data_IF_119807623277
#
_entry.id   IF_119807623277
#
_cell.length_a   1.000
_cell.length_b   1.000
_cell.length_c   1.000
_cell.angle_alpha   90.00
_cell.angle_beta   90.00
_cell.angle_gamma   90.00
#
_symmetry.space_group_name_H-M   'P 1'
#
loop_
_entity.id
_entity.type
_entity.pdbx_description
1 polymer ?
#
# COMPACT_ATOMS: atom_id res chain seq x y z
N UNK A 1 -15.60 26.14 -50.75
CA UNK A 1 -16.20 26.97 -50.36
C UNK A 1 -16.88 26.53 -48.75
N UNK A 2 -15.96 27.13 -47.74
CA UNK A 2 -15.47 27.91 -47.35
C UNK A 2 -14.08 27.45 -46.44
N UNK A 3 -13.08 26.94 -47.11
CA UNK A 3 -12.47 26.18 -46.56
C UNK A 3 -11.61 27.54 -45.72
N UNK A 4 -11.55 28.97 -45.96
CA UNK A 4 -10.17 29.55 -45.20
C UNK A 4 -10.91 30.23 -44.37
N UNK A 5 -11.69 29.80 -43.61
CA UNK A 5 -12.29 30.67 -41.81
C UNK A 5 -11.65 29.32 -41.04
N UNK A 6 -10.58 28.32 -41.56
CA UNK A 6 -10.07 27.34 -40.59
C UNK A 6 -8.70 28.07 -40.24
N UNK A 7 -7.93 28.38 -42.31
CA UNK A 7 -6.91 29.39 -41.77
C UNK A 7 -7.04 30.66 -40.89
N UNK A 8 -7.81 31.62 -40.81
CA UNK A 8 -7.78 32.83 -40.29
C UNK A 8 -8.10 32.67 -38.74
N UNK A 9 -8.63 30.85 -38.18
CA UNK A 9 -8.57 30.90 -36.85
C UNK A 9 -7.31 30.49 -36.15
N UNK A 10 -6.47 29.51 -36.77
CA UNK A 10 -5.57 28.76 -36.60
C UNK A 10 -4.30 30.22 -36.71
N UNK A 11 -3.71 31.11 -37.66
CA UNK A 11 -3.02 32.21 -37.59
C UNK A 11 -3.51 32.77 -36.21
N UNK A 12 -4.42 33.00 -35.59
CA UNK A 12 -4.88 34.32 -34.76
C UNK A 12 -4.36 32.91 -33.00
N UNK A 13 -4.37 31.65 -32.95
CA UNK A 13 -4.13 30.67 -32.31
C UNK A 13 -2.15 31.04 -32.33
N UNK A 14 -1.65 30.96 -33.57
CA UNK A 14 -0.36 31.67 -33.15
C UNK A 14 0.02 32.42 -32.72
N UNK A 15 -0.60 33.42 -33.27
CA UNK A 15 -0.22 34.99 -33.32
C UNK A 15 -0.59 35.75 -31.56
N UNK A 16 -1.55 34.17 -31.20
CA UNK A 16 -2.16 35.13 -29.49
C UNK A 16 -0.80 34.30 -28.58
N UNK A 17 -0.11 33.42 -29.34
CA UNK A 17 1.25 32.85 -28.54
C UNK A 17 2.55 33.16 -28.10
N UNK A 18 2.66 34.28 -29.00
CA UNK A 18 4.26 35.57 -29.19
C UNK A 18 4.10 36.47 -28.39
N UNK A 19 3.45 36.89 -27.05
CA UNK A 19 3.11 37.87 -26.61
C UNK A 19 3.01 38.43 -25.07
N UNK A 20 3.16 37.02 -24.45
CA UNK A 20 3.63 37.69 -22.71
C UNK A 20 5.39 37.25 -22.74
N UNK A 21 5.27 38.45 -22.24
CA UNK A 21 7.07 38.64 -22.00
C UNK A 21 7.39 38.38 -20.24
N UNK A 22 8.60 38.18 -20.41
CA UNK A 22 9.13 37.96 -19.03
C UNK A 22 9.35 39.31 -17.89
N UNK A 23 9.45 39.16 -16.69
CA UNK A 23 9.90 40.15 -16.09
C UNK A 23 10.98 39.64 -15.22
N UNK A 24 12.37 40.03 -15.12
CA UNK A 24 13.63 39.73 -14.53
C UNK A 24 13.32 39.55 -13.20
N UNK A 25 14.40 38.02 -12.61
CA UNK A 25 15.30 37.81 -11.83
C UNK A 25 14.81 38.83 -10.22
N UNK A 26 14.78 38.14 -9.14
CA UNK A 26 14.68 38.33 -7.64
C UNK A 26 16.09 37.59 -6.86
N UNK A 27 16.99 37.65 -7.16
CA UNK A 27 18.36 37.54 -6.47
C UNK A 27 17.87 38.21 -4.94
N UNK A 28 17.53 37.11 -4.05
CA UNK A 28 18.51 37.31 -2.56
C UNK A 28 19.25 36.31 -1.98
N UNK A 29 20.42 36.62 -0.87
CA UNK A 29 21.32 35.93 -0.43
C UNK A 29 21.83 35.27 1.11
N UNK A 30 20.79 34.42 1.98
CA UNK A 30 21.11 34.48 3.13
C UNK A 30 21.22 33.53 3.24
N UNK A 31 22.33 32.43 3.46
CA UNK A 31 23.20 31.59 4.37
C UNK A 31 23.30 32.14 5.57
N UNK A 32 23.53 31.42 6.90
CA UNK A 32 23.73 31.85 8.09
C UNK A 32 25.27 30.35 7.88
N UNK A 33 26.36 30.18 8.02
CA UNK A 33 27.16 28.88 8.70
C UNK A 33 26.91 28.03 9.55
N UNK A 34 26.91 26.86 9.74
CA UNK A 34 27.39 26.05 10.86
C UNK A 34 28.75 25.07 10.23
N UNK A 35 29.62 25.14 11.40
CA UNK A 35 30.90 24.61 11.46
C UNK A 35 30.75 23.39 11.28
N UNK A 36 32.00 22.58 11.15
CA UNK A 36 32.53 21.48 10.65
C UNK A 36 32.79 20.84 12.34
N UNK A 37 32.05 19.26 12.62
CA UNK A 37 32.89 18.70 14.08
C UNK A 37 32.28 17.05 13.16
N UNK A 38 33.28 16.41 13.27
CA UNK A 38 33.35 14.88 13.18
C UNK A 38 34.81 14.51 12.70
N UNK A 39 35.33 13.25 13.03
CA UNK A 39 34.09 12.10 13.76
C UNK A 39 34.43 11.61 15.42
N UNK A 40 33.93 10.27 15.59
CA UNK A 40 34.52 9.91 16.28
C UNK A 40 34.30 7.91 16.49
N UNK A 41 34.54 7.31 15.27
CA UNK A 41 34.61 5.94 15.66
C UNK A 41 34.84 5.24 17.02
N UNK A 42 34.30 4.03 17.03
CA UNK A 42 34.32 2.83 18.70
C UNK A 42 34.08 2.15 18.58
N UNK A 43 35.05 0.95 17.92
CA UNK A 43 34.91 -0.10 17.23
C UNK A 43 35.01 -1.32 18.74
N UNK A 44 34.11 -2.22 19.10
CA UNK A 44 35.09 -2.82 20.38
C UNK A 44 35.05 -4.94 19.55
N UNK A 45 35.88 -4.85 19.33
CA UNK A 45 36.97 -6.28 19.15
C UNK A 45 36.13 -7.70 19.49
N UNK A 46 36.93 -8.50 18.12
CA UNK A 46 36.85 -9.80 18.11
C UNK A 46 37.00 -10.63 19.39
N UNK A 47 36.20 -12.02 19.80
CA UNK A 47 37.00 -12.93 20.77
C UNK A 47 37.31 -14.21 19.71
N UNK A 48 38.47 -14.61 19.59
CA UNK A 48 38.97 -15.66 18.64
C UNK A 48 39.18 -16.46 20.05
N UNK A 49 38.43 -17.23 20.51
CA UNK A 49 38.86 -18.52 22.02
C UNK A 49 38.69 -19.73 21.25
N UNK A 50 39.78 -20.19 20.98
CA UNK A 50 39.52 -22.05 20.55
C UNK A 50 40.37 -22.66 21.70
N UNK A 51 40.07 -23.80 22.63
CA UNK A 51 40.60 -24.97 22.22
C UNK A 51 39.94 -26.53 22.16
N UNK A 52 40.31 -27.37 22.08
CA UNK A 52 40.57 -28.54 21.21
C UNK A 52 40.01 -29.70 22.53
N UNK A 53 39.80 -30.87 21.77
CA UNK A 53 39.70 -32.22 22.24
C UNK A 53 40.19 -33.02 23.81
N UNK A 54 39.80 -33.92 24.33
CA UNK A 54 39.63 -35.55 23.69
C UNK A 54 38.63 -36.24 24.50
N UNK A 55 39.00 -37.65 23.93
CA UNK A 55 38.48 -38.97 23.66
C UNK A 55 37.80 -39.46 24.65
N UNK A 56 36.52 -40.54 24.87
CA UNK A 56 36.85 -42.04 24.51
C UNK A 56 35.58 -42.54 24.50
N UNK A 57 35.51 -43.54 23.91
CA UNK A 57 33.97 -44.45 23.77
C UNK A 57 34.76 -45.62 24.54
N UNK A 58 33.99 -46.69 24.26
CA UNK A 58 32.42 -46.78 23.67
C UNK A 58 31.20 -47.29 25.11
N UNK A 59 30.42 -48.13 25.04
CA UNK A 59 29.48 -48.76 24.24
C UNK A 59 28.07 -48.51 24.63
N UNK A 60 27.38 -49.59 23.51
CA UNK A 60 26.12 -50.58 24.10
C UNK A 60 24.29 -49.25 24.33
N UNK A 61 24.21 -49.99 22.63
CA UNK A 61 22.40 -50.22 22.75
C UNK A 61 21.21 -49.77 23.68
N UNK A 62 20.48 -48.56 22.69
CA UNK A 62 19.19 -49.23 22.72
C UNK A 62 18.28 -48.36 21.28
N UNK A 63 17.93 -48.78 20.17
CA UNK A 63 17.50 -48.33 19.20
C UNK A 63 15.50 -47.58 19.63
N UNK A 64 16.14 -46.42 19.53
CA UNK A 64 14.61 -45.53 18.71
C UNK A 64 14.85 -44.14 18.51
N UNK A 65 14.79 -43.92 17.26
CA UNK A 65 14.89 -42.22 17.09
C UNK A 65 14.55 -42.26 15.72
N UNK A 66 12.76 -42.14 14.92
CA UNK A 66 12.31 -41.74 13.64
C UNK A 66 12.38 -40.47 13.25
N UNK A 67 14.08 -40.21 12.32
CA UNK A 67 14.23 -39.06 11.52
C UNK A 67 12.73 -38.63 10.86
N UNK A 68 12.04 -37.24 11.47
CA UNK A 68 11.13 -36.95 10.93
C UNK A 68 11.81 -36.34 9.31
N UNK A 69 11.59 -37.01 8.97
CA UNK A 69 12.35 -36.46 7.26
C UNK A 69 11.06 -35.29 6.49
N UNK A 70 11.90 -34.44 6.80
CA UNK A 70 11.29 -33.27 6.38
C UNK A 70 10.93 -33.14 5.04
N UNK A 71 9.62 -33.26 4.45
CA UNK A 71 10.10 -33.44 2.58
C UNK A 71 10.49 -32.29 1.89
N UNK A 72 11.31 -32.49 1.08
CA UNK A 72 11.84 -31.23 0.12
C UNK A 72 11.18 -30.34 -0.43
N UNK A 73 11.01 -29.06 0.29
CA UNK A 73 10.05 -28.22 -0.34
C UNK A 73 10.84 -28.26 -1.68
N UNK A 74 9.49 -28.51 -2.71
CA UNK A 74 10.07 -28.37 -4.38
C UNK A 74 9.65 -27.26 -4.27
N UNK A 75 10.61 -26.33 -4.45
CA UNK A 75 10.85 -24.69 -4.77
C UNK A 75 10.67 -24.34 -5.97
N UNK A 76 11.10 -25.58 -7.16
CA UNK A 76 10.60 -25.05 -8.87
C UNK A 76 9.39 -25.68 -9.00
N UNK A 77 8.38 -26.10 -8.33
CA UNK A 77 7.27 -25.93 -8.60
C UNK A 77 6.02 -24.80 -8.42
N UNK A 78 5.62 -24.25 -9.52
CA UNK A 78 4.89 -23.62 -8.93
C UNK A 78 3.56 -23.65 -8.68
N UNK A 79 3.65 -22.75 -6.79
CA UNK A 79 2.39 -23.36 -6.43
C UNK A 79 1.26 -22.06 -7.02
N UNK A 80 -0.18 -22.74 -7.27
CA UNK A 80 -1.44 -22.07 -7.59
C UNK A 80 -1.69 -21.17 -6.48
N UNK A 81 -1.07 -19.87 -6.50
CA UNK A 81 -1.84 -18.53 -6.18
C UNK A 81 -3.43 -18.74 -6.24
N UNK A 82 -4.55 -19.15 -5.39
CA UNK A 82 -5.78 -19.18 -5.21
C UNK A 82 -5.85 -17.60 -5.30
N UNK A 83 -5.56 -16.55 -5.97
CA UNK A 83 -6.30 -15.00 -6.54
C UNK A 83 -7.54 -15.03 -6.31
N UNK A 84 -8.41 -14.04 -5.73
CA UNK A 84 -9.95 -13.90 -5.53
C UNK A 84 -10.55 -13.16 -6.46
N UNK A 85 -10.47 -13.45 -7.64
CA UNK A 85 -10.66 -12.91 -9.11
C UNK A 85 -12.24 -13.22 -9.16
N UNK A 86 -13.45 -13.35 -8.67
CA UNK A 86 -14.60 -14.04 -8.76
C UNK A 86 -15.51 -13.70 -10.17
N UNK A 87 -15.15 -14.46 -10.96
CA UNK A 87 -15.50 -14.13 -12.39
C UNK A 87 -14.38 -14.00 -13.21
N UNK A 88 -12.99 -13.72 -13.01
CA UNK A 88 -11.98 -13.51 -13.68
C UNK A 88 -11.12 -12.37 -13.80
N UNK A 89 -11.89 -11.72 -12.67
CA UNK A 89 -11.65 -9.86 -13.12
C UNK A 89 -11.66 -9.45 -11.33
N UNK A 90 -10.92 -8.40 -10.79
CA UNK A 90 -10.87 -7.85 -9.35
C UNK A 90 -10.69 -6.64 -9.63
N UNK A 91 -11.80 -5.68 -8.73
CA UNK A 91 -11.11 -4.29 -8.61
C UNK A 91 -11.63 -3.84 -7.35
N UNK A 92 -10.19 -3.32 -6.60
CA UNK A 92 -10.04 -2.87 -5.29
C UNK A 92 -9.58 -1.75 -4.73
N UNK A 93 -9.95 -0.62 -4.16
CA UNK A 93 -9.24 0.24 -3.97
C UNK A 93 -8.92 0.37 -2.10
N UNK A 94 -7.10 0.60 -2.09
CA UNK A 94 -6.61 0.62 -0.93
C UNK A 94 -6.49 2.21 -0.38
N UNK A 95 -6.99 2.72 0.46
CA UNK A 95 -6.39 3.77 1.17
C UNK A 95 -5.26 3.81 2.62
N UNK A 96 -4.37 4.37 2.27
CA UNK A 96 -2.92 3.61 3.14
C UNK A 96 -2.78 5.49 3.99
N UNK A 97 -2.61 5.00 5.14
CA UNK A 97 -2.25 6.26 5.85
C UNK A 97 -1.58 5.42 7.49
N UNK A 98 -1.07 6.60 8.12
CA UNK A 98 -0.22 6.30 9.69
C UNK A 98 -1.19 6.42 10.60
N UNK A 99 -2.27 5.98 10.74
CA UNK A 99 -3.04 5.94 11.74
C UNK A 99 -3.38 4.90 12.21
N UNK A 100 -3.37 4.78 13.53
CA UNK A 100 -3.53 4.22 14.84
C UNK A 100 -4.29 4.99 15.99
N UNK A 101 -4.89 3.83 16.63
CA UNK A 101 -5.24 1.98 16.69
C UNK A 101 -6.12 2.21 15.40
N UNK A 102 -6.17 1.12 14.48
CA UNK A 102 -7.44 0.44 13.57
C UNK A 102 -8.82 0.53 14.31
N UNK A 103 -8.95 0.23 15.27
CA UNK A 103 -10.20 0.30 16.06
C UNK A 103 -10.40 1.51 16.64
N UNK A 104 -9.80 2.83 16.27
CA UNK A 104 -10.23 4.03 16.61
C UNK A 104 -10.92 4.42 15.12
N UNK A 105 -10.13 4.09 14.21
CA UNK A 105 -10.71 4.27 12.80
C UNK A 105 -12.02 3.57 12.43
N UNK A 106 -12.51 2.29 13.16
CA UNK A 106 -13.30 1.93 12.38
C UNK A 106 -14.41 1.79 13.23
N UNK A 107 -14.24 2.35 14.62
CA UNK A 107 -15.53 2.86 15.68
C UNK A 107 -16.07 4.01 14.73
N UNK A 108 -14.97 5.60 14.03
CA UNK A 108 -15.54 6.49 13.61
C UNK A 108 -16.14 6.08 12.51
N UNK A 109 -15.50 5.46 11.39
CA UNK A 109 -16.52 4.70 10.41
C UNK A 109 -17.51 4.20 10.61
N UNK A 110 -17.83 3.46 11.59
CA UNK A 110 -19.12 3.03 11.87
C UNK A 110 -20.26 4.30 12.81
N UNK A 111 -19.56 4.99 12.93
CA UNK A 111 -20.50 6.30 13.49
C UNK A 111 -21.15 6.83 12.10
N UNK A 112 -20.62 7.16 11.25
CA UNK A 112 -21.00 7.38 9.83
C UNK A 112 -21.94 6.28 9.43
N UNK A 113 -21.54 5.27 9.81
CA UNK A 113 -22.87 4.19 9.23
C UNK A 113 -21.84 3.40 7.66
N UNK A 114 -20.91 3.65 7.57
CA UNK A 114 -19.39 3.53 6.49
C UNK A 114 -19.04 1.79 6.78
N UNK A 115 -19.25 0.95 5.52
CA UNK A 115 -18.98 -0.05 6.42
C UNK A 115 -17.74 -0.85 5.19
N UNK A 116 -16.85 -0.44 5.93
CA UNK A 116 -15.22 -0.67 5.45
C UNK A 116 -14.66 -1.90 6.23
N UNK A 117 -14.09 -2.13 5.81
CA UNK A 117 -12.86 -2.90 6.31
C UNK A 117 -11.32 -2.17 6.63
N UNK A 118 -10.55 -2.63 7.81
CA UNK A 118 -9.61 -1.62 8.51
C UNK A 118 -8.98 -2.94 8.43
N UNK A 119 -7.73 -2.80 8.23
CA UNK A 119 -6.19 -3.82 8.47
C UNK A 119 -5.31 -3.19 8.41
N UNK A 120 -5.07 -3.00 9.80
CA UNK A 120 -3.65 -3.01 10.50
C UNK A 120 -2.46 -3.64 10.14
N UNK A 121 -1.55 -2.56 9.17
CA UNK A 121 -0.53 -2.66 8.90
C UNK A 121 0.68 -2.41 9.33
N UNK A 122 1.91 -3.23 9.72
CA UNK A 122 3.14 -2.28 10.46
C UNK A 122 3.34 -1.06 11.62
N UNK A 123 3.36 -0.21 10.95
CA UNK A 123 2.67 1.28 11.77
C UNK A 123 1.61 2.27 11.02
N UNK A 124 1.15 1.73 10.27
CA UNK A 124 0.07 2.37 9.46
C UNK A 124 -1.71 1.48 9.56
N UNK A 125 -2.69 2.25 8.68
CA UNK A 125 -3.70 1.10 8.21
C UNK A 125 -3.83 1.37 6.72
N UNK A 126 -4.20 -0.24 6.52
CA UNK A 126 -4.90 0.07 4.91
C UNK A 126 -6.79 0.10 5.49
N UNK A 127 -7.58 1.09 4.97
CA UNK A 127 -8.72 0.83 4.14
C UNK A 127 -8.97 0.31 3.23
N UNK A 128 -9.64 -0.74 3.07
CA UNK A 128 -10.62 -1.81 2.19
C UNK A 128 -11.46 -1.58 1.15
N UNK A 129 -11.45 -1.31 -0.08
CA UNK A 129 -13.08 -0.74 -0.57
C UNK A 129 -12.38 -1.68 -1.80
N UNK A 130 -13.71 -2.94 -1.76
CA UNK A 130 -14.36 -3.13 -2.80
C UNK A 130 -14.87 -2.25 -3.83
N UNK A 131 -14.18 -2.41 -5.28
CA UNK A 131 -15.39 -1.27 -5.96
C UNK A 131 -16.32 -2.09 -7.82
N UNK A 132 -17.15 -1.35 -7.56
CA UNK A 132 -18.32 -2.23 -8.39
C UNK A 132 -17.07 -2.27 -9.62
N UNK A 133 -17.24 -3.64 -10.51
CA UNK A 133 -16.91 -4.08 -11.67
C UNK A 133 -17.57 -3.76 -13.19
N UNK A 134 -19.17 -3.35 -12.92
CA UNK A 134 -20.13 -3.25 -13.35
C UNK A 134 -19.75 -1.65 -13.98
N UNK A 135 -18.08 -0.86 -14.54
CA UNK A 135 -18.17 0.19 -14.93
C UNK A 135 -18.07 -0.05 -16.36
N UNK A 136 -18.87 0.85 -17.46
CA UNK A 136 -19.63 0.86 -18.73
C UNK A 136 -17.61 0.56 -19.96
N UNK A 137 -17.53 -0.79 -19.78
CA UNK A 137 -16.41 -1.51 -20.44
C UNK A 137 -15.60 -0.03 -21.77
N UNK A 138 -16.10 0.39 -21.94
CA UNK A 138 -15.32 1.67 -23.16
C UNK A 138 -14.68 2.75 -22.55
N UNK A 139 -15.17 3.01 -21.28
CA UNK A 139 -14.80 4.01 -20.06
C UNK A 139 -13.53 3.14 -19.77
N UNK A 140 -13.51 2.36 -18.93
CA UNK A 140 -12.92 1.41 -18.66
C UNK A 140 -11.50 1.27 -19.56
N UNK A 141 -11.92 0.75 -20.79
CA UNK A 141 -10.48 0.48 -21.85
C UNK A 141 -10.24 2.00 -21.33
N UNK A 142 -10.77 3.16 -22.27
CA UNK A 142 -10.07 4.55 -22.02
C UNK A 142 -9.64 4.98 -21.08
N UNK A 143 -9.89 4.81 -19.41
CA UNK A 143 -9.33 4.80 -18.08
C UNK A 143 -7.92 4.11 -18.08
N UNK A 144 -7.71 3.22 -19.18
CA UNK A 144 -6.82 2.36 -18.96
C UNK A 144 -5.18 2.84 -19.29
N UNK A 145 -6.06 3.28 -20.46
CA UNK A 145 -4.59 4.60 -21.65
C UNK A 145 -4.05 5.75 -20.96
N UNK A 146 -5.05 5.87 -19.77
CA UNK A 146 -4.33 7.39 -18.98
C UNK A 146 -3.47 6.96 -17.91
N UNK A 147 -3.36 5.39 -17.72
CA UNK A 147 -1.58 5.03 -17.19
C UNK A 147 -1.75 5.65 -15.70
N UNK A 148 -0.55 6.36 -14.67
CA UNK A 148 -0.64 6.54 -13.50
C UNK A 148 -1.64 8.49 -13.85
N UNK A 149 -2.14 8.85 -14.79
CA UNK A 149 -3.09 10.01 -14.56
C UNK A 149 -4.37 9.98 -14.72
N UNK A 150 -5.01 8.25 -14.92
CA UNK A 150 -6.25 8.13 -14.32
C UNK A 150 -6.67 8.84 -13.67
N UNK A 151 -8.18 9.21 -13.74
CA UNK A 151 -8.73 9.65 -12.22
C UNK A 151 -8.89 8.73 -10.94
N UNK A 152 -8.54 8.81 -9.85
CA UNK A 152 -9.14 8.26 -8.74
C UNK A 152 -11.00 7.58 -8.58
N UNK A 153 -11.15 6.21 -8.75
CA UNK A 153 -12.77 6.28 -8.56
C UNK A 153 -13.29 7.22 -7.27
N UNK A 154 -14.52 7.59 -7.69
CA UNK A 154 -15.17 8.79 -6.57
C UNK A 154 -15.21 8.21 -4.94
N UNK A 155 -15.33 6.90 -5.06
CA UNK A 155 -15.35 6.47 -2.97
C UNK A 155 -13.82 6.74 -2.81
N UNK A 156 -12.94 5.99 -3.90
CA UNK A 156 -11.55 6.06 -2.97
C UNK A 156 -10.85 7.22 -2.95
N UNK A 157 -11.22 8.23 -4.15
CA UNK A 157 -10.78 9.69 -3.70
C UNK A 157 -11.70 10.44 -2.65
N UNK A 158 -12.90 9.63 -2.30
CA UNK A 158 -13.71 10.51 -1.28
C UNK A 158 -13.27 9.81 0.43
N UNK A 159 -12.45 8.97 0.36
CA UNK A 159 -12.15 8.42 1.60
C UNK A 159 -10.84 8.69 1.42
N UNK A 160 -9.55 9.11 0.33
CA UNK A 160 -8.53 9.73 0.68
C UNK A 160 -8.53 10.96 1.19
N UNK A 161 -9.64 11.82 0.22
CA UNK A 161 -9.72 13.15 0.92
C UNK A 161 -9.94 13.16 2.84
N UNK A 162 -10.61 12.40 2.99
CA UNK A 162 -10.90 12.58 4.34
C UNK A 162 -10.01 11.95 5.43
N UNK A 163 -9.32 10.98 4.98
CA UNK A 163 -8.06 10.31 5.67
C UNK A 163 -7.29 10.67 5.81
N UNK A 164 -6.68 11.59 4.48
CA UNK A 164 -5.50 12.45 4.55
C UNK A 164 -5.77 13.66 5.38
N UNK A 165 -6.93 14.05 5.92
CA UNK A 165 -6.89 15.32 6.59
C UNK A 165 -6.87 15.03 8.31
N UNK A 166 -7.46 13.38 8.78
CA UNK A 166 -6.85 12.77 9.73
C UNK A 166 -5.47 12.40 10.32
N UNK A 167 -4.59 12.62 9.13
CA UNK A 167 -3.02 11.95 8.90
C UNK A 167 -2.51 13.00 8.73
N UNK A 168 -1.24 13.17 9.76
CA UNK A 168 -0.29 14.44 9.83
C UNK A 168 0.49 14.48 8.17
N UNK A 169 0.83 13.15 7.90
CA UNK A 169 1.41 13.00 6.63
C UNK A 169 1.00 12.92 5.33
N UNK A 170 -0.70 12.99 5.79
CA UNK A 170 -1.43 12.84 3.95
C UNK A 170 -1.78 11.20 4.61
N UNK A 171 -2.50 10.36 3.14
CA UNK A 171 -3.01 9.38 2.91
C UNK A 171 -2.48 8.91 1.56
N UNK A 172 -1.99 7.76 1.07
CA UNK A 172 -2.04 7.24 -0.43
C UNK A 172 -3.12 6.33 -0.55
N UNK A 173 -3.86 6.96 -1.88
CA UNK A 173 -4.59 6.11 -2.65
C UNK A 173 -4.23 5.10 -3.43
N UNK A 174 -4.83 4.05 -3.21
CA UNK A 174 -4.36 3.02 -4.44
C UNK A 174 -5.22 2.55 -4.90
N UNK A 175 -5.52 2.03 -6.46
CA UNK A 175 -6.16 1.15 -6.92
C UNK A 175 -6.04 0.00 -7.73
N UNK A 176 -5.96 -1.34 -7.81
CA UNK A 176 -5.78 -2.19 -8.27
C UNK A 176 -6.74 -3.00 -9.01
N UNK A 177 -6.61 -2.96 -10.70
CA UNK A 177 -7.54 -3.97 -11.27
C UNK A 177 -6.66 -5.02 -11.97
N UNK A 178 -7.16 -6.43 -11.92
CA UNK A 178 -6.72 -7.25 -12.19
C UNK A 178 -7.78 -7.81 -13.36
N UNK A 179 -6.89 -8.92 -14.23
CA UNK A 179 -8.22 -9.71 -15.33
C UNK A 179 -7.68 -10.61 -15.67
N UNK A 180 -8.13 -12.44 -15.41
CA UNK A 180 -7.54 -13.24 -16.17
C UNK A 180 -7.87 -13.47 -17.71
N UNK A 181 -7.05 -13.65 -18.63
CA UNK A 181 -7.11 -14.06 -19.88
C UNK A 181 -6.05 -15.08 -20.84
N UNK A 182 -6.96 -16.32 -21.13
CA UNK A 182 -5.80 -17.27 -21.56
C UNK A 182 -5.43 -17.91 -20.42
N UNK A 183 -5.41 -17.58 -19.15
CA UNK A 183 -4.77 -18.12 -17.87
C UNK A 183 -3.61 -17.34 -17.55
N UNK A 184 -3.33 -15.99 -18.28
CA UNK A 184 -2.68 -15.00 -17.94
C UNK A 184 -3.42 -13.85 -17.12
N UNK A 185 -2.79 -13.86 -15.88
CA UNK A 185 -3.09 -12.30 -15.40
C UNK A 185 -2.48 -11.56 -15.31
N UNK A 186 -3.20 -10.38 -15.87
CA UNK A 186 -2.88 -9.19 -16.25
C UNK A 186 -3.32 -8.11 -15.01
N UNK A 187 -2.63 -6.97 -15.25
CA UNK A 187 -3.46 -5.67 -13.91
C UNK A 187 -2.82 -4.16 -14.22
N UNK A 188 -3.54 -3.58 -13.71
CA UNK A 188 -2.78 -2.13 -13.31
C UNK A 188 -3.19 -1.35 -12.16
N UNK A 189 -2.03 -0.58 -12.13
CA UNK A 189 -2.00 -0.25 -10.06
C UNK A 189 -1.68 1.13 -10.45
N UNK A 190 -3.01 2.21 -10.01
CA UNK A 190 -2.94 3.53 -9.79
C UNK A 190 -2.71 3.86 -8.84
N UNK A 191 -2.03 4.81 -8.51
CA UNK A 191 -1.55 5.16 -7.24
C UNK A 191 -1.43 7.12 -6.88
N UNK A 192 -2.25 7.29 -5.71
CA UNK A 192 -2.23 9.06 -5.93
C UNK A 192 -1.71 9.72 -4.73
N UNK A 193 -1.17 10.52 -4.19
CA UNK A 193 -0.99 10.96 -2.69
C UNK A 193 -1.65 11.94 -2.60
N UNK A 194 -2.26 11.89 -1.50
CA UNK A 194 -3.12 13.12 -1.11
C UNK A 194 -2.74 13.60 0.49
N UNK A 195 -2.82 14.87 0.68
CA UNK A 195 -2.39 15.96 1.24
C UNK A 195 -3.67 16.95 2.13
N UNK A 196 -4.10 16.76 3.41
CA UNK A 196 -4.91 17.63 4.03
C UNK A 196 -6.57 17.72 3.14
N UNK A 197 -6.66 16.62 2.19
CA UNK A 197 -8.05 16.95 1.46
C UNK A 197 -7.79 16.79 -0.01
N UNK A 198 -6.67 17.26 -0.30
CA UNK A 198 -6.45 17.54 -2.20
C UNK A 198 -5.44 16.20 -2.34
N UNK A 199 -5.54 15.71 -3.46
CA UNK A 199 -4.65 15.13 -4.28
C UNK A 199 -3.45 16.13 -4.40
N UNK A 200 -2.20 15.15 -4.38
CA UNK A 200 -1.11 15.52 -5.18
C UNK A 200 -1.04 14.78 -6.06
N UNK A 201 0.64 14.56 -6.86
CA UNK A 201 1.19 13.93 -7.77
C UNK A 201 0.82 12.21 -7.85
N UNK A 202 0.39 11.87 -9.15
CA UNK A 202 1.19 10.20 -9.14
C UNK A 202 1.95 9.45 -8.53
N UNK A 203 1.60 8.16 -8.08
CA UNK A 203 3.10 8.19 -7.46
C UNK A 203 3.05 6.17 -8.48
N UNK A 204 4.10 6.43 -9.05
CA UNK A 204 4.41 5.11 -9.92
C UNK A 204 4.41 3.25 -9.55
N UNK A 205 3.28 2.73 -9.89
CA UNK A 205 2.62 1.75 -8.99
C UNK A 205 3.68 0.59 -9.05
N UNK A 206 4.87 0.47 -9.77
CA UNK A 206 5.71 -0.20 -9.50
C UNK A 206 6.41 0.03 -8.70
N UNK A 207 7.03 1.49 -8.50
CA UNK A 207 7.61 2.10 -7.19
C UNK A 207 6.76 1.63 -6.07
N UNK A 208 5.21 2.09 -5.87
CA UNK A 208 4.68 1.82 -4.83
C UNK A 208 5.04 0.31 -4.58
N UNK A 209 4.53 -0.58 -5.39
CA UNK A 209 4.67 -2.16 -4.78
C UNK A 209 6.10 -2.49 -3.71
N UNK A 210 7.37 -2.05 -4.80
CA UNK A 210 8.76 -2.20 -3.87
C UNK A 210 8.43 -1.59 -2.65
N UNK A 211 7.64 -1.13 -2.09
CA UNK A 211 7.63 -0.05 -1.00
C UNK A 211 6.45 0.18 0.29
N UNK A 212 5.42 -1.22 -0.10
CA UNK A 212 4.41 -1.28 0.71
C UNK A 212 4.50 -2.39 2.11
N UNK A 213 3.81 -2.62 2.42
CA UNK A 213 3.54 -3.92 3.69
C UNK A 213 3.12 -4.88 2.55
N UNK A 214 3.59 -6.16 2.94
CA UNK A 214 3.29 -6.88 1.91
C UNK A 214 1.78 -7.31 2.56
N UNK A 215 0.90 -7.64 3.18
CA UNK A 215 -0.22 -7.17 3.48
C UNK A 215 -0.84 -6.46 2.84
N UNK A 216 -0.64 -5.45 2.48
CA UNK A 216 -1.22 -4.57 1.47
C UNK A 216 -0.76 -4.74 -0.28
N UNK A 217 0.02 -5.40 -0.90
CA UNK A 217 0.48 -5.78 -2.01
C UNK A 217 -0.87 -7.17 -2.02
N UNK A 218 -0.78 -8.36 -0.54
CA UNK A 218 -1.77 -9.30 -1.01
C UNK A 218 -2.96 -9.02 -1.20
N UNK A 219 -3.39 -7.64 -0.74
CA UNK A 219 -4.73 -7.48 -0.92
C UNK A 219 -4.87 -6.80 -2.31
N UNK A 220 -3.70 -5.85 -2.58
CA UNK A 220 -4.24 -5.88 -4.03
C UNK A 220 -3.71 -6.54 -5.22
N UNK A 221 -2.84 -7.52 -5.27
CA UNK A 221 -2.59 -8.55 -6.23
C UNK A 221 -3.35 -9.90 -6.22
N UNK A 222 -4.85 -9.62 -5.85
CA UNK A 222 -5.60 -10.80 -5.60
C UNK A 222 -5.68 -11.62 -4.82
N UNK A 223 -4.16 -12.08 -3.89
CA UNK A 223 -4.09 -13.24 -2.82
C UNK A 223 -4.76 -13.35 -2.05
N UNK A 224 -5.01 -11.75 -1.12
CA UNK A 224 -5.75 -12.21 -0.09
C UNK A 224 -7.31 -11.45 -0.14
N UNK A 225 -7.89 -11.67 1.15
CA UNK A 225 -9.07 -10.58 1.31
C UNK A 225 -9.20 -10.55 2.64
N UNK A 226 -9.90 -9.44 2.96
CA UNK A 226 -9.63 -8.72 4.82
C UNK A 226 -9.94 -9.49 6.04
N UNK A 227 -11.13 -10.15 5.02
CA UNK A 227 -11.45 -11.66 6.16
C UNK A 227 -10.51 -12.52 6.95
N UNK A 228 -9.38 -12.53 6.04
CA UNK A 228 -8.38 -13.67 6.07
C UNK A 228 -7.79 -13.20 7.46
N UNK A 229 -7.53 -11.99 7.57
CA UNK A 229 -6.37 -11.72 8.65
C UNK A 229 -7.59 -11.18 10.13
N UNK A 230 -6.95 -12.06 10.88
CA UNK A 230 -7.83 -12.26 12.41
C UNK A 230 -7.67 -11.08 13.31
N UNK A 231 -6.87 -9.70 12.71
CA UNK A 231 -6.68 -8.24 13.41
C UNK A 231 -7.64 -7.28 12.76
N UNK A 232 -7.95 -7.67 11.17
CA UNK A 232 -9.11 -6.97 10.65
C UNK A 232 -10.19 -6.30 11.45
N UNK A 233 -10.72 -5.33 10.80
CA UNK A 233 -11.70 -5.00 11.78
C UNK A 233 -12.87 -4.24 10.57
N UNK A 234 -13.66 -4.73 10.25
CA UNK A 234 -15.21 -4.16 9.79
C UNK A 234 -16.03 -3.22 10.47
N UNK A 235 -16.01 -2.22 10.13
CA UNK A 235 -16.31 -1.58 10.26
C UNK A 235 -17.90 -0.46 11.30
N UNK A 236 -18.57 -1.82 10.36
CA UNK A 236 -19.83 -1.98 11.43
C UNK A 236 -19.76 -3.32 12.64
N UNK A 237 -18.90 -3.88 12.95
CA UNK A 237 -18.50 -5.12 13.86
C UNK A 237 -18.31 -3.65 15.25
N UNK A 238 -18.59 -4.55 16.12
CA UNK A 238 -18.27 -3.76 17.20
C UNK A 238 -16.73 -4.44 18.14
N UNK A 239 -15.99 -3.60 18.39
CA UNK A 239 -14.33 -4.15 18.54
C UNK A 239 -14.31 -5.06 19.88
N UNK A 240 -14.37 -6.40 20.14
CA UNK A 240 -14.43 -7.39 20.85
C UNK A 240 -14.07 -6.60 22.24
N UNK A 241 -14.72 -6.99 23.32
CA UNK A 241 -14.15 -5.97 24.59
C UNK A 241 -12.76 -6.63 25.29
N UNK A 242 -11.77 -6.20 25.22
CA UNK A 242 -10.31 -6.53 24.90
C UNK A 242 -10.38 -6.64 26.72
N UNK A 243 -9.92 -8.08 27.24
CA UNK A 243 -10.62 -8.71 28.43
C UNK A 243 -8.87 -8.06 29.13
N UNK A 244 -8.54 -7.00 29.94
CA UNK A 244 -8.41 -6.62 31.11
C UNK A 244 -9.14 -7.57 32.13
N UNK A 245 -8.24 -7.98 32.89
CA UNK A 245 -8.03 -9.23 34.00
C UNK A 245 -8.47 -8.65 34.54
N UNK A 246 -9.91 -8.03 35.27
CA UNK A 246 -10.51 -7.74 36.15
C UNK A 246 -10.68 -9.02 37.05
N UNK A 247 -10.09 -9.79 37.85
CA UNK A 247 -10.24 -10.80 38.95
C UNK A 247 -11.40 -9.90 39.72
N UNK A 248 -12.44 -10.66 40.79
CA UNK A 248 -12.77 -10.15 41.50
C UNK A 248 -11.87 -10.06 43.11
N UNK A 249 -12.10 -8.94 43.33
CA UNK A 249 -10.86 -8.62 45.01
C UNK A 249 -11.36 -9.75 45.91
N UNK A 250 -10.47 -11.33 46.44
CA UNK A 250 -10.39 -11.52 47.21
C UNK A 250 -10.70 -11.43 48.51
N UNK A 251 -12.18 -11.49 49.04
CA UNK A 251 -12.17 -11.27 50.67
C UNK A 251 -11.57 -12.27 51.19
N UNK A 252 -11.46 -11.86 52.44
CA UNK A 252 -10.77 -12.75 53.33
C UNK A 252 -11.31 -12.29 54.36
#
# INVERSE_FOLDING_TARGET
MNDKSIDDEFERIISGLENESDPEMGTDSSQPSRESSDPSEDEPELDESTDSHDSTQPEDASEDSAEAAEEPQNLDEPEDEHLHLEGGRRSVGLVLAPLRPASGVARMLGMYGLARWIVPIANQIVLYLELDEDADEEEAEFESLLGEDRPMPEEVDRFARVISKLSKYGAIAVVSNLSEEDSLISGSIAARRYVNGAPEDAIPGGLLINSIDSRAEDLLLGRTHPSDYPDAIHAKDRPKPHKRGFGPPFLK
#
